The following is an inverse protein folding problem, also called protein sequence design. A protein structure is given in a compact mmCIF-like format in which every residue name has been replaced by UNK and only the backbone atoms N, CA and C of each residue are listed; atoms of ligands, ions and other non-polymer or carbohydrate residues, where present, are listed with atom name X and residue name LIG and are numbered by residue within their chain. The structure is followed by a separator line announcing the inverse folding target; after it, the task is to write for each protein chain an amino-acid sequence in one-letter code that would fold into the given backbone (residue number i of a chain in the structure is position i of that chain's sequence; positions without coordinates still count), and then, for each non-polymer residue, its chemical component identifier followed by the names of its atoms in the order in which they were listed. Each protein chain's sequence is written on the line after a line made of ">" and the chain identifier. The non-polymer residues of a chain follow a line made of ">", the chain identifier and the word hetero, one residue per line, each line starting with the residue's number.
data_IF_568391385539
#
_entry.id   IF_568391385539
#
_cell.length_a   1.000
_cell.length_b   1.000
_cell.length_c   1.000
_cell.angle_alpha   90.00
_cell.angle_beta   90.00
_cell.angle_gamma   90.00
#
_symmetry.space_group_name_H-M   'P 1'
#
loop_
_entity.id
_entity.type
_entity.pdbx_description
1 polymer ?
#
# COMPACT_ATOMS: atom_id res chain seq x y z
N UNK A 1 -10.79 -13.28 9.99
CA UNK A 1 -11.45 -14.50 9.89
C UNK A 1 -11.02 -15.28 8.61
N UNK A 2 -9.89 -16.36 8.95
CA UNK A 2 -9.27 -17.20 7.85
C UNK A 2 -10.59 -17.57 7.41
N UNK A 3 -11.36 -18.71 8.14
CA UNK A 3 -12.61 -19.72 8.05
C UNK A 3 -13.50 -19.10 6.89
N UNK A 4 -13.83 -18.05 7.30
CA UNK A 4 -14.61 -17.43 6.53
C UNK A 4 -14.30 -16.30 4.98
N UNK A 5 -13.04 -16.15 5.10
CA UNK A 5 -12.91 -15.69 3.91
C UNK A 5 -12.13 -17.01 3.03
N UNK A 6 -11.69 -17.85 3.12
CA UNK A 6 -12.26 -19.02 2.51
C UNK A 6 -13.26 -19.38 2.01
N UNK A 7 -14.11 -19.87 3.10
CA UNK A 7 -15.33 -20.21 2.25
C UNK A 7 -16.34 -19.45 2.04
N UNK A 8 -16.12 -17.82 1.82
CA UNK A 8 -16.59 -16.72 1.24
C UNK A 8 -16.32 -16.62 -0.16
N UNK A 9 -15.17 -16.34 0.29
CA UNK A 9 -14.16 -16.41 -1.19
C UNK A 9 -14.02 -17.39 -2.58
N UNK A 10 -14.30 -18.32 -1.64
CA UNK A 10 -14.40 -19.56 -3.05
C UNK A 10 -15.32 -19.58 -3.74
N UNK A 11 -16.62 -19.23 -3.04
CA UNK A 11 -18.07 -19.23 -3.42
C UNK A 11 -18.20 -18.09 -4.63
N UNK A 12 -17.44 -16.55 -4.03
CA UNK A 12 -17.44 -15.33 -4.71
C UNK A 12 -16.65 -15.55 -6.10
N UNK A 13 -15.48 -16.40 -5.98
CA UNK A 13 -14.79 -16.55 -7.21
C UNK A 13 -15.50 -17.58 -8.15
N UNK A 14 -16.12 -18.63 -7.93
CA UNK A 14 -16.92 -18.89 -8.87
C UNK A 14 -18.14 -18.11 -9.45
N UNK A 15 -18.45 -17.14 -8.95
CA UNK A 15 -19.40 -15.73 -9.27
C UNK A 15 -20.44 -16.50 -8.80
N UNK A 16 -20.83 -16.96 -7.68
CA UNK A 16 -22.03 -17.03 -6.71
C UNK A 16 -22.03 -15.49 -5.44
N UNK A 17 -23.11 -15.22 -5.24
CA UNK A 17 -23.87 -14.47 -4.20
C UNK A 17 -23.47 -13.08 -4.88
N UNK A 18 -24.77 -12.55 -4.03
CA UNK A 18 -25.09 -11.07 -3.85
C UNK A 18 -25.16 -10.35 -3.23
N UNK A 19 -24.73 -11.10 -1.95
CA UNK A 19 -24.81 -10.42 -0.47
C UNK A 19 -23.97 -11.19 0.50
N UNK A 20 -23.25 -10.67 1.17
CA UNK A 20 -22.58 -11.54 2.27
C UNK A 20 -23.03 -10.95 3.60
N UNK A 21 -22.64 -11.69 4.28
CA UNK A 21 -22.21 -11.61 5.56
C UNK A 21 -21.27 -12.53 6.38
N UNK A 22 -20.32 -11.90 7.60
CA UNK A 22 -19.44 -12.75 8.05
C UNK A 22 -20.50 -12.56 9.41
N UNK A 23 -19.50 -13.81 10.19
CA UNK A 23 -20.11 -13.73 11.22
C UNK A 23 -18.85 -14.11 12.19
N UNK A 24 -18.41 -12.90 12.95
CA UNK A 24 -17.44 -12.74 13.77
C UNK A 24 -18.23 -13.39 15.70
N UNK A 25 -16.70 -13.70 16.26
CA UNK A 25 -17.40 -13.55 17.79
C UNK A 25 -16.53 -12.66 18.41
N UNK A 26 -17.07 -10.72 17.78
CA UNK A 26 -16.63 -9.95 17.96
C UNK A 26 -17.53 -8.90 17.68
N UNK A 27 -17.30 -7.78 18.28
CA UNK A 27 -17.88 -6.50 17.58
C UNK A 27 -18.76 -6.57 15.90
N UNK A 28 -20.17 -5.84 16.04
CA UNK A 28 -20.46 -6.37 14.45
C UNK A 28 -19.66 -5.44 13.44
N UNK A 29 -18.87 -4.25 13.95
CA UNK A 29 -17.88 -3.25 13.29
C UNK A 29 -17.05 -4.21 12.61
N UNK A 30 -16.51 -5.05 12.85
CA UNK A 30 -15.52 -5.74 12.69
C UNK A 30 -16.10 -7.30 11.42
N UNK A 31 -16.99 -7.42 11.81
CA UNK A 31 -17.93 -8.13 10.73
C UNK A 31 -17.90 -7.30 9.18
N UNK A 32 -18.17 -6.24 9.07
CA UNK A 32 -18.63 -5.22 8.17
C UNK A 32 -16.58 -5.07 7.31
N UNK A 33 -15.84 -4.83 8.49
CA UNK A 33 -14.40 -4.42 7.87
C UNK A 33 -14.02 -6.11 7.17
N UNK A 34 -13.94 -7.05 8.22
CA UNK A 34 -13.53 -8.55 7.03
C UNK A 34 -14.48 -8.90 5.73
N UNK A 35 -15.66 -8.21 5.65
CA UNK A 35 -16.66 -8.20 4.76
C UNK A 35 -15.90 -6.83 3.32
N UNK A 36 -15.78 -6.39 3.78
CA UNK A 36 -14.46 -5.53 2.74
C UNK A 36 -13.98 -5.92 2.34
N UNK A 37 -12.99 -6.17 3.34
CA UNK A 37 -11.97 -6.90 2.95
C UNK A 37 -11.63 -8.38 2.02
N UNK A 38 -12.99 -8.80 2.55
CA UNK A 38 -12.87 -10.36 1.33
C UNK A 38 -13.12 -9.22 -0.61
N UNK A 39 -14.14 -9.10 -0.14
CA UNK A 39 -14.35 -8.19 -1.79
C UNK A 39 -13.70 -7.65 -2.42
N UNK A 40 -12.76 -6.63 -1.21
CA UNK A 40 -11.67 -6.07 -2.03
C UNK A 40 -10.51 -7.03 -1.97
N UNK A 41 -9.79 -8.09 -1.70
CA UNK A 41 -8.98 -8.85 -1.70
C UNK A 41 -9.31 -9.77 -3.66
N UNK A 42 -10.60 -9.81 -3.82
CA UNK A 42 -10.95 -10.55 -5.17
C UNK A 42 -11.12 -9.53 -6.06
N UNK A 43 -11.06 -7.77 -5.83
CA UNK A 43 -11.58 -6.80 -6.71
C UNK A 43 -12.77 -6.64 -6.96
N UNK A 44 -13.75 -7.56 -6.37
CA UNK A 44 -15.31 -7.40 -6.52
C UNK A 44 -15.73 -6.14 -6.33
N UNK A 45 -15.31 -5.32 -5.17
CA UNK A 45 -15.91 -4.02 -4.88
C UNK A 45 -14.85 -3.88 -3.83
N UNK A 46 -14.66 -2.18 -4.15
CA UNK A 46 -13.41 -1.28 -3.40
C UNK A 46 -14.34 -0.27 -2.21
N UNK A 47 -13.45 -0.27 -0.83
CA UNK A 47 -13.75 0.72 -0.22
C UNK A 47 -12.39 1.08 0.47
N UNK A 48 -11.92 2.36 0.80
CA UNK A 48 -10.77 2.93 1.27
C UNK A 48 -9.31 2.34 0.60
N UNK A 49 -8.05 2.64 1.25
CA UNK A 49 -7.08 2.19 0.95
C UNK A 49 -6.88 1.04 0.86
N UNK A 50 -6.20 0.14 -0.35
CA UNK A 50 -5.40 -1.13 0.03
C UNK A 50 -4.61 -0.41 0.22
N UNK A 51 -3.48 -1.39 1.42
CA UNK A 51 -2.20 -1.26 1.93
C UNK A 51 -1.28 -2.86 1.05
N UNK A 52 -0.13 -2.44 0.85
CA UNK A 52 0.81 -3.59 0.13
C UNK A 52 1.93 -3.72 1.05
N UNK A 53 2.47 -4.48 1.50
CA UNK A 53 3.75 -4.45 2.22
C UNK A 53 4.60 -5.50 2.40
N UNK A 54 5.86 -5.38 2.10
CA UNK A 54 6.93 -6.14 1.74
C UNK A 54 6.92 -7.44 3.15
N UNK A 55 6.86 -8.29 3.17
CA UNK A 55 7.29 -9.32 4.56
C UNK A 55 9.01 -8.62 4.94
N UNK A 56 8.94 -8.84 5.72
CA UNK A 56 10.32 -8.73 6.10
C UNK A 56 11.52 -9.86 6.04
N UNK A 57 12.22 -9.48 5.97
CA UNK A 57 13.98 -9.90 5.31
C UNK A 57 14.97 -9.43 5.97
N UNK A 58 16.37 -9.92 5.69
CA UNK A 58 17.44 -9.38 6.16
C UNK A 58 17.90 -8.00 5.11
N UNK A 59 17.21 -7.95 4.49
CA UNK A 59 17.16 -6.46 3.38
C UNK A 59 16.50 -5.42 4.24
N UNK A 60 15.83 -5.50 5.32
CA UNK A 60 15.07 -4.78 6.02
C UNK A 60 15.95 -3.85 6.83
N UNK A 61 16.22 -2.61 6.27
CA UNK A 61 17.40 -1.57 6.93
C UNK A 61 16.15 -0.75 8.16
N UNK A 62 14.65 -0.47 8.12
CA UNK A 62 13.72 0.57 8.63
C UNK A 62 12.96 -0.35 10.04
N UNK A 63 12.77 -1.38 10.00
CA UNK A 63 12.02 -2.10 10.58
C UNK A 63 10.61 -1.96 9.91
N UNK A 64 10.38 -2.68 8.39
CA UNK A 64 9.29 -2.45 8.05
C UNK A 64 7.89 -3.07 8.68
N UNK A 65 7.84 -3.96 9.49
CA UNK A 65 6.56 -4.07 10.14
C UNK A 65 6.21 -2.42 10.78
N UNK A 66 6.95 -2.11 11.84
CA UNK A 66 6.41 -1.23 12.73
C UNK A 66 6.16 0.55 11.50
N UNK A 67 7.11 0.12 10.43
CA UNK A 67 6.26 1.35 8.90
C UNK A 67 5.67 0.66 8.92
N UNK A 68 4.44 -0.43 7.91
CA UNK A 68 3.36 -0.78 7.68
C UNK A 68 2.35 -0.82 9.02
N UNK A 69 2.67 -0.92 10.21
CA UNK A 69 1.84 -0.84 11.05
C UNK A 69 1.68 0.91 11.44
N UNK A 70 2.12 1.89 11.17
CA UNK A 70 1.76 3.42 11.35
C UNK A 70 0.83 3.58 9.90
N UNK A 71 1.71 2.79 8.65
CA UNK A 71 1.06 3.51 7.37
C UNK A 71 -0.69 2.94 7.86
N UNK A 72 -0.59 1.45 7.64
CA UNK A 72 -2.06 1.13 8.30
C UNK A 72 -3.35 1.89 9.34
N UNK A 73 -2.69 2.13 10.35
CA UNK A 73 -3.02 3.09 11.42
C UNK A 73 -3.71 3.92 10.47
N UNK A 74 -3.28 5.47 10.12
CA UNK A 74 -3.54 6.40 9.00
C UNK A 74 -4.43 5.99 7.78
N UNK A 75 -4.45 4.97 7.20
CA UNK A 75 -5.15 4.91 6.14
C UNK A 75 -6.42 4.80 6.67
N UNK A 76 -6.60 3.84 7.58
CA UNK A 76 -8.73 4.13 8.25
C UNK A 76 -9.03 4.73 8.08
N UNK A 77 -8.36 6.52 8.32
CA UNK A 77 -8.69 7.69 8.15
C UNK A 77 -9.72 8.06 6.83
N UNK A 78 -9.32 7.36 5.35
CA UNK A 78 -9.23 7.73 4.14
C UNK A 78 -10.64 6.61 3.77
N UNK A 79 -11.63 6.98 3.13
CA UNK A 79 -12.57 6.40 2.35
C UNK A 79 -12.80 6.01 0.86
N UNK A 80 -11.19 7.14 0.29
CA UNK A 80 -11.10 6.71 -1.20
C UNK A 80 -10.50 5.45 -1.28
N UNK A 81 -10.46 4.83 -2.59
CA UNK A 81 -10.12 3.78 -2.78
C UNK A 81 -8.72 4.19 -3.85
N UNK A 82 -7.81 3.74 -3.03
CA UNK A 82 -6.37 3.66 -3.54
C UNK A 82 -4.94 2.87 -3.08
N UNK A 83 -4.11 2.64 -3.72
CA UNK A 83 -3.11 1.32 -3.42
C UNK A 83 -1.37 2.12 -2.58
N UNK A 84 -1.49 2.01 -1.41
CA UNK A 84 -0.82 2.45 -0.92
C UNK A 84 0.96 1.01 -0.25
N UNK A 85 2.16 1.31 -1.15
CA UNK A 85 2.96 0.45 -0.92
C UNK A 85 4.10 0.70 0.17
N UNK A 86 4.53 -0.03 1.03
CA UNK A 86 5.39 -0.34 1.99
C UNK A 86 6.21 -1.15 1.78
N UNK A 87 7.65 -0.52 2.15
CA UNK A 87 8.37 -1.45 1.63
C UNK A 87 9.98 -1.49 2.09
N UNK A 88 10.39 -2.82 3.01
CA UNK A 88 11.63 -2.07 3.89
C UNK A 88 12.71 -2.05 3.14
N UNK A 89 13.03 -2.22 1.84
CA UNK A 89 14.43 -1.87 1.33
C UNK A 89 14.09 -1.01 0.30
N UNK A 90 15.05 -0.90 -0.59
CA UNK A 90 14.92 0.82 -1.56
C UNK A 90 15.67 -0.53 -2.59
N UNK A 91 15.89 -2.02 -2.19
CA UNK A 91 16.58 -3.14 -3.74
C UNK A 91 15.21 -3.54 -4.60
N UNK A 92 14.16 -3.91 -3.93
CA UNK A 92 12.78 -4.09 -4.27
C UNK A 92 11.93 -3.40 -4.49
N UNK A 93 12.00 -2.33 -3.53
CA UNK A 93 10.88 -1.01 -3.20
C UNK A 93 10.36 -0.38 -4.03
N UNK A 94 11.72 0.12 -4.56
CA UNK A 94 10.98 0.98 -6.01
C UNK A 94 10.10 0.28 -7.57
N UNK A 95 10.42 -1.13 -7.46
CA UNK A 95 9.63 -2.20 -8.37
C UNK A 95 8.55 -2.44 -7.88
N UNK A 96 7.92 -2.87 -6.53
CA UNK A 96 6.79 -3.20 -5.73
C UNK A 96 6.01 -1.86 -5.69
N UNK A 97 6.63 -0.80 -5.30
CA UNK A 97 5.81 0.65 -5.07
C UNK A 97 5.63 1.57 -6.05
N UNK A 98 6.28 0.84 -7.20
CA UNK A 98 5.95 1.84 -8.73
C UNK A 98 4.18 1.13 -9.28
N UNK A 99 4.04 0.10 -8.67
CA UNK A 99 2.40 -0.79 -9.85
C UNK A 99 1.07 -0.06 -8.61
N UNK A 100 1.94 0.44 -7.30
CA UNK A 100 0.43 1.09 -6.34
C UNK A 100 0.32 2.86 -6.73
N UNK A 101 -0.84 3.66 -6.38
CA UNK A 101 -0.94 4.80 -6.71
C UNK A 101 0.38 5.83 -6.05
N UNK A 102 0.65 5.37 -4.45
CA UNK A 102 1.99 5.70 -4.07
C UNK A 102 2.80 4.57 -2.83
N UNK A 103 3.86 5.30 -2.58
CA UNK A 103 4.82 3.74 -1.59
C UNK A 103 5.46 4.92 -1.04
N UNK A 104 6.28 4.01 -0.33
CA UNK A 104 7.60 4.51 0.12
C UNK A 104 8.53 2.88 0.42
N UNK A 105 9.69 3.36 0.08
CA UNK A 105 11.26 2.17 0.35
C UNK A 105 11.57 3.21 1.01
N UNK A 106 11.78 2.57 2.18
CA UNK A 106 12.74 2.64 3.39
C UNK A 106 14.36 2.28 3.08
N UNK A 107 15.27 3.13 3.85
CA UNK A 107 16.73 2.87 3.84
C UNK A 107 17.30 3.27 4.93
N UNK A 108 18.38 3.22 5.05
CA UNK A 108 18.90 3.08 7.06
C UNK A 108 19.00 4.70 7.15
N UNK A 109 19.18 5.72 6.50
CA UNK A 109 18.99 7.16 7.09
C UNK A 109 18.30 7.59 6.25
N UNK A 110 17.81 7.00 5.12
CA UNK A 110 16.87 7.87 3.70
C UNK A 110 16.01 6.96 3.32
N UNK A 111 14.64 7.52 3.41
CA UNK A 111 13.30 6.19 2.46
C UNK A 111 13.77 7.76 1.09
N UNK A 112 12.34 6.78 0.14
CA UNK A 112 12.61 7.63 -0.72
C UNK A 112 10.24 7.29 -0.85
N UNK A 113 9.72 8.57 -1.67
CA UNK A 113 8.59 8.32 -1.48
C UNK A 113 8.10 8.46 -3.03
N UNK A 114 7.21 7.84 -3.07
CA UNK A 114 6.96 6.99 -4.81
C UNK A 114 5.04 7.37 -5.10
N UNK A 115 5.22 7.95 -6.11
CA UNK A 115 3.31 8.21 -6.68
C UNK A 115 3.49 7.67 -7.99
N UNK A 116 2.68 6.88 -8.93
CA UNK A 116 2.12 6.61 -9.89
C UNK A 116 3.42 5.90 -10.59
N UNK A 117 4.55 4.93 -10.16
CA UNK A 117 5.45 4.69 -10.50
C UNK A 117 6.51 5.37 -11.25
N UNK A 118 6.68 6.72 -10.26
CA UNK A 118 8.02 7.13 -10.16
C UNK A 118 8.55 7.40 -8.59
N UNK A 119 10.22 7.82 -8.47
CA UNK A 119 10.17 8.88 -7.33
C UNK A 119 9.80 10.24 -7.66
N UNK A 120 9.29 10.49 -5.99
CA UNK A 120 8.40 11.81 -5.95
C UNK A 120 9.77 12.68 -5.55
N UNK A 121 10.79 11.95 -4.14
CA UNK A 121 11.46 12.67 -2.93
C UNK A 121 12.08 11.69 -2.50
N UNK A 122 13.51 12.22 -2.12
CA UNK A 122 13.84 11.40 -1.02
C UNK A 122 14.05 12.07 0.34
N UNK A 123 13.79 11.37 1.30
CA UNK A 123 13.86 12.18 2.65
C UNK A 123 14.25 11.87 3.50
N UNK A 124 14.21 12.10 4.69
CA UNK A 124 15.35 11.35 6.18
C UNK A 124 13.97 10.36 6.67
N UNK A 125 14.46 9.22 7.00
CA UNK A 125 13.58 8.54 7.59
C UNK A 125 12.57 8.27 8.70
N UNK A 126 12.69 9.63 9.67
CA UNK A 126 11.89 10.24 10.18
C UNK A 126 10.74 10.95 9.90
N UNK A 127 10.70 11.69 8.76
CA UNK A 127 9.42 12.44 8.24
C UNK A 127 8.77 11.34 7.31
N UNK A 128 9.35 10.57 6.63
CA UNK A 128 9.11 9.56 5.72
C UNK A 128 7.63 8.90 5.65
N UNK A 129 7.21 8.75 6.72
CA UNK A 129 5.54 8.79 6.42
C UNK A 129 4.34 10.04 6.78
N UNK A 130 4.88 10.97 7.57
CA UNK A 130 4.70 12.14 7.17
C UNK A 130 4.53 12.83 5.61
N UNK A 131 5.56 12.69 5.00
CA UNK A 131 5.67 13.01 3.32
C UNK A 131 5.01 12.16 3.11
N UNK A 132 4.42 10.74 2.96
CA UNK A 132 3.78 10.10 2.34
C UNK A 132 2.11 10.53 2.26
N UNK A 133 1.57 10.69 3.48
CA UNK A 133 0.47 11.33 3.58
C UNK A 133 -0.03 12.68 3.21
N UNK A 134 1.50 13.41 3.51
CA UNK A 134 1.36 14.67 2.37
C UNK A 134 1.11 14.46 1.25
N UNK A 135 1.90 13.82 0.84
CA UNK A 135 1.53 13.87 -1.35
C UNK A 135 0.16 12.89 -1.17
N UNK A 136 -0.13 12.10 -0.74
CA UNK A 136 -1.55 11.44 -0.72
C UNK A 136 -2.66 12.85 -0.60
N UNK A 137 -2.40 13.53 0.48
CA UNK A 137 -3.81 14.61 1.15
C UNK A 137 -3.50 15.32 -0.18
N UNK A 138 -2.50 15.90 -0.79
CA UNK A 138 -2.45 16.83 -2.28
C UNK A 138 -3.44 16.16 -3.40
N UNK A 139 -2.86 14.94 -3.63
CA UNK A 139 -3.56 14.15 -4.57
C UNK A 139 -4.93 13.94 -4.51
N UNK A 140 -5.79 13.98 -3.50
CA UNK A 140 -7.02 13.78 -2.79
C UNK A 140 -7.48 15.03 -3.19
N UNK A 141 -7.11 16.25 -3.08
CA UNK A 141 -7.52 17.77 -3.02
C UNK A 141 -7.29 17.95 -4.10
N UNK A 142 -6.53 17.56 -4.92
CA UNK A 142 -6.01 17.76 -6.48
C UNK A 142 -7.29 17.21 -7.45
N UNK A 143 -8.48 16.08 -6.89
CA UNK A 143 -9.49 15.28 -7.13
C UNK A 143 -8.67 13.86 -7.94
N UNK A 144 -7.65 13.36 -7.10
CA UNK A 144 -7.47 12.19 -7.39
C UNK A 144 -7.23 11.96 -8.75
N UNK A 145 -6.82 12.67 -9.63
CA UNK A 145 -6.29 12.40 -11.19
C UNK A 145 -5.33 11.38 -11.30
N UNK A 146 -5.55 9.82 -11.77
CA UNK A 146 -4.86 8.76 -12.26
C UNK A 146 -3.98 9.02 -13.19
N UNK A 147 -2.55 9.36 -13.43
CA UNK A 147 -2.16 9.56 -14.70
C UNK A 147 -1.85 8.21 -15.03
N UNK A 148 -1.61 7.92 -16.67
CA UNK A 148 -1.12 6.84 -17.25
C UNK A 148 0.01 5.84 -16.46
N UNK A 149 -0.35 4.76 -15.66
CA UNK A 149 1.04 3.92 -15.54
C UNK A 149 1.95 3.86 -16.30
N UNK A 150 2.86 4.38 -15.63
CA UNK A 150 4.26 3.99 -16.71
C UNK A 150 4.68 2.43 -15.70
N UNK A 151 4.48 1.82 -16.25
CA UNK A 151 5.45 0.68 -15.93
C UNK A 151 6.68 0.96 -15.87
N UNK A 152 7.22 1.15 -14.65
CA UNK A 152 9.34 1.46 -14.53
C UNK A 152 9.03 0.30 -14.50
N UNK A 153 9.81 -0.38 -15.78
CA UNK A 153 11.32 -1.28 -16.06
C UNK A 153 11.75 -1.20 -15.10
N UNK A 154 11.90 -2.45 -13.94
CA UNK A 154 12.40 -2.43 -13.39
C UNK A 154 14.30 -1.84 -13.54
N UNK A 155 14.85 -1.86 -14.26
CA UNK A 155 15.86 -1.35 -14.51
C UNK A 155 15.57 0.23 -14.03
N UNK A 156 14.79 1.08 -14.80
CA UNK A 156 14.99 2.46 -14.16
C UNK A 156 14.36 2.77 -12.83
N UNK A 157 13.41 1.79 -12.55
CA UNK A 157 13.45 2.18 -11.38
C UNK A 157 14.33 2.15 -10.46
N UNK A 158 15.45 1.01 -10.31
CA UNK A 158 16.65 1.22 -9.83
C UNK A 158 17.93 1.94 -10.33
N UNK A 159 17.93 2.51 -11.19
CA UNK A 159 18.46 3.40 -11.72
C UNK A 159 18.16 4.94 -10.99
N UNK A 160 16.79 4.90 -11.22
CA UNK A 160 16.48 6.47 -9.90
C UNK A 160 16.33 5.89 -8.80
N UNK A 161 16.17 5.01 -7.86
CA UNK A 161 17.21 4.96 -6.68
C UNK A 161 18.47 4.70 -6.45
N UNK A 162 19.23 4.25 -7.78
CA UNK A 162 20.83 4.45 -7.61
C UNK A 162 20.91 5.86 -7.65
N UNK A 163 20.76 6.65 -8.37
CA UNK A 163 20.87 8.03 -8.60
C UNK A 163 20.51 9.34 -7.49
N UNK A 164 19.55 8.44 -6.91
CA UNK A 164 18.89 9.19 -5.43
C UNK A 164 19.48 9.33 -4.45
N UNK A 165 20.27 7.63 -4.48
CA UNK A 165 21.00 6.81 -3.50
C UNK A 165 22.71 7.95 -3.25
N UNK A 166 23.09 8.72 -4.21
CA UNK A 166 24.00 9.50 -4.41
C UNK A 166 24.63 10.46 -3.31
N UNK A 167 25.45 11.01 -2.71
CA UNK A 167 25.29 11.73 -1.80
C UNK A 167 25.46 12.95 -3.05
N UNK A 168 24.65 14.63 -2.44
CA UNK A 168 24.88 15.72 -3.48
C UNK A 168 26.05 15.73 -2.87
#
# INVERSE_FOLDING_TARGET
>A
SIKSAVGIGSLLMDGIGDTLRVSLTADPVEEVKVAWEILKSLGLRERGPVMIACPSCGRDNVGVQSLAEAVEERLHGYPQAFEVAVMGCAVNGPGEAGDADFGIAGGRDTGFVYAHGRVLKKVSSDILVDELFHEIDQWIAAGMVRPKRLKLAKPAALMMAEAAQRPV
#
